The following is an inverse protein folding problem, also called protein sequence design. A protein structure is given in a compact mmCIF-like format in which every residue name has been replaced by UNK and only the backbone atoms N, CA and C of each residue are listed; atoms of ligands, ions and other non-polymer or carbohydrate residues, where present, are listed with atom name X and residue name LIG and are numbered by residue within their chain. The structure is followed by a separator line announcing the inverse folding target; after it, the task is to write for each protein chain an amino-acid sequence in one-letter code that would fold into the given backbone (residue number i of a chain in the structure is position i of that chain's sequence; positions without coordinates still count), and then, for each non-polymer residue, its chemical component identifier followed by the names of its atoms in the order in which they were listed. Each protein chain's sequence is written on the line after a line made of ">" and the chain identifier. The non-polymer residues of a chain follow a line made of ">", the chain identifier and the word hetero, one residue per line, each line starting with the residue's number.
data_IF_249640227440
#
_entry.id   IF_249640227440
#
_cell.length_a   1.000
_cell.length_b   1.000
_cell.length_c   1.000
_cell.angle_alpha   90.00
_cell.angle_beta   90.00
_cell.angle_gamma   90.00
#
_symmetry.space_group_name_H-M   'P 1'
#
loop_
_entity.id
_entity.type
_entity.pdbx_description
1 polymer ?
#
# COMPACT_ATOMS: atom_id res chain seq x y z
N UNK A 1 -32.88 12.04 25.38
CA UNK A 1 -31.64 12.94 26.69
C UNK A 1 -31.60 14.19 26.29
N UNK A 2 -31.58 15.13 27.08
CA UNK A 2 -31.90 16.61 26.89
C UNK A 2 -30.47 17.07 26.60
N UNK A 3 -29.90 18.13 25.95
CA UNK A 3 -28.99 18.72 25.84
C UNK A 3 -28.54 20.36 26.48
N UNK A 4 -27.65 20.40 27.22
CA UNK A 4 -26.91 21.50 27.26
C UNK A 4 -26.74 22.78 25.40
N UNK A 5 -27.20 23.75 25.80
CA UNK A 5 -26.45 24.54 24.57
C UNK A 5 -25.17 24.38 24.92
N UNK A 6 -24.48 24.75 25.65
CA UNK A 6 -22.86 24.44 25.39
C UNK A 6 -22.95 23.04 25.12
N UNK A 7 -23.19 22.27 25.36
CA UNK A 7 -23.02 20.50 24.56
C UNK A 7 -23.30 20.72 22.90
N UNK A 8 -24.74 21.15 22.84
CA UNK A 8 -24.97 21.31 21.45
C UNK A 8 -24.04 22.25 20.65
N UNK A 9 -23.66 23.31 21.37
CA UNK A 9 -22.63 24.37 20.75
C UNK A 9 -21.36 23.62 20.65
N UNK A 10 -20.85 22.57 21.17
CA UNK A 10 -19.30 21.75 21.33
C UNK A 10 -19.59 20.77 19.60
N UNK A 11 -20.31 19.96 20.10
CA UNK A 11 -21.03 19.51 18.91
C UNK A 11 -21.24 20.23 17.32
N UNK A 12 -21.68 20.94 17.36
CA UNK A 12 -21.82 22.38 16.53
C UNK A 12 -20.84 22.98 15.49
N UNK A 13 -19.40 22.22 16.49
CA UNK A 13 -18.18 22.85 15.77
C UNK A 13 -17.47 21.57 14.78
N UNK A 14 -18.51 19.98 15.04
CA UNK A 14 -17.81 18.82 14.50
C UNK A 14 -18.55 18.67 13.09
N UNK A 15 -17.76 18.42 12.05
CA UNK A 15 -17.90 18.67 10.71
C UNK A 15 -19.37 17.92 10.36
N UNK A 16 -20.35 18.21 9.87
CA UNK A 16 -21.94 18.24 9.61
C UNK A 16 -22.11 16.38 9.54
N UNK A 17 -21.27 15.76 8.56
CA UNK A 17 -21.41 14.50 8.14
C UNK A 17 -21.32 13.19 9.01
N UNK A 18 -20.29 13.93 10.06
CA UNK A 18 -20.26 12.84 11.03
C UNK A 18 -21.35 13.58 12.57
N UNK A 19 -21.80 14.76 12.68
CA UNK A 19 -22.86 15.10 13.86
C UNK A 19 -23.71 14.08 14.05
N UNK A 20 -24.25 13.23 13.26
CA UNK A 20 -25.14 12.15 13.98
C UNK A 20 -24.52 11.22 14.77
N UNK A 21 -23.38 11.00 14.33
CA UNK A 21 -22.40 10.06 15.01
C UNK A 21 -22.14 9.97 16.21
N UNK A 22 -21.36 11.11 16.25
CA UNK A 22 -20.97 11.76 17.61
C UNK A 22 -22.10 12.14 18.79
N UNK A 23 -23.10 12.23 18.27
CA UNK A 23 -24.47 13.08 19.29
C UNK A 23 -24.57 11.18 19.34
N UNK A 24 -24.84 10.46 18.89
CA UNK A 24 -25.58 8.90 19.53
C UNK A 24 -24.10 8.24 20.18
N UNK A 25 -23.64 8.15 19.63
CA UNK A 25 -22.44 8.14 20.78
C UNK A 25 -22.18 8.65 22.04
N UNK A 26 -22.87 10.24 22.05
CA UNK A 26 -22.52 10.58 23.53
C UNK A 26 -23.67 10.22 24.31
N UNK A 27 -24.52 10.20 23.79
CA UNK A 27 -25.60 9.56 24.21
C UNK A 27 -26.07 8.21 24.98
N UNK A 28 -25.22 7.47 23.82
CA UNK A 28 -24.74 5.81 24.45
C UNK A 28 -24.20 5.93 25.71
N UNK A 29 -23.03 7.07 25.83
CA UNK A 29 -21.97 6.70 26.58
C UNK A 29 -22.56 7.11 28.08
N UNK A 30 -23.40 7.92 27.83
CA UNK A 30 -23.90 8.49 29.16
C UNK A 30 -25.11 8.23 29.43
N UNK A 31 -25.97 7.03 28.56
CA UNK A 31 -27.11 6.22 28.78
C UNK A 31 -26.61 5.24 29.80
N UNK A 32 -25.06 4.12 29.38
CA UNK A 32 -24.53 3.86 30.45
C UNK A 32 -23.87 4.21 32.05
N UNK A 33 -23.93 5.64 32.02
CA UNK A 33 -23.46 6.44 32.91
C UNK A 33 -24.91 7.03 33.94
N UNK A 34 -25.93 6.33 33.44
CA UNK A 34 -27.93 6.42 34.20
C UNK A 34 -28.02 8.21 34.09
N UNK A 35 -27.10 8.71 33.04
CA UNK A 35 -27.34 10.61 33.36
C UNK A 35 -28.29 10.67 31.99
N UNK A 36 -29.13 11.79 32.44
CA UNK A 36 -30.49 12.16 31.32
C UNK A 36 -30.51 13.24 30.92
N UNK A 37 -29.35 14.06 31.41
CA UNK A 37 -28.88 15.56 30.82
C UNK A 37 -26.94 15.56 30.22
N UNK A 38 -27.05 15.89 28.99
CA UNK A 38 -25.55 16.25 28.29
C UNK A 38 -25.12 17.18 28.23
N UNK A 39 -23.93 17.52 29.27
CA UNK A 39 -23.26 19.03 29.40
C UNK A 39 -22.18 18.65 28.48
N UNK A 40 -21.63 20.05 28.48
CA UNK A 40 -20.11 20.15 27.69
C UNK A 40 -19.00 18.88 28.29
N UNK A 41 -19.18 18.44 29.52
CA UNK A 41 -18.55 17.68 30.28
C UNK A 41 -18.99 15.84 29.70
N UNK A 42 -20.03 15.72 29.32
CA UNK A 42 -20.00 14.41 28.80
C UNK A 42 -19.61 14.17 27.43
N UNK A 43 -19.35 15.79 26.23
CA UNK A 43 -18.94 15.59 25.09
C UNK A 43 -17.61 15.25 25.28
N UNK A 44 -17.08 16.57 26.42
CA UNK A 44 -15.32 16.28 26.45
C UNK A 44 -14.91 15.09 26.85
N UNK A 45 -15.58 14.15 27.90
CA UNK A 45 -15.20 12.57 28.18
C UNK A 45 -15.13 12.00 26.78
N UNK A 46 -16.54 11.84 26.12
CA UNK A 46 -16.53 11.13 25.32
C UNK A 46 -15.70 11.09 24.38
N UNK A 47 -15.02 12.61 23.97
CA UNK A 47 -14.02 12.65 23.23
C UNK A 47 -12.45 12.60 23.20
N UNK A 48 -12.26 12.27 24.35
CA UNK A 48 -11.17 12.20 25.25
C UNK A 48 -11.05 10.52 25.55
N UNK A 49 -12.35 10.03 25.79
CA UNK A 49 -11.94 7.91 25.33
C UNK A 49 -11.84 8.10 24.02
N UNK A 50 -12.82 8.91 23.36
CA UNK A 50 -12.42 8.67 21.74
C UNK A 50 -11.00 8.40 21.43
N UNK A 51 -10.45 9.94 21.39
CA UNK A 51 -8.75 10.01 21.46
C UNK A 51 -7.77 9.06 21.72
N UNK A 52 -7.98 8.61 23.44
CA UNK A 52 -7.26 8.06 23.98
C UNK A 52 -7.59 6.47 23.22
N UNK A 53 -8.64 5.73 22.86
CA UNK A 53 -8.59 4.44 21.93
C UNK A 53 -7.64 5.11 20.53
N UNK A 54 -8.01 5.96 20.05
CA UNK A 54 -7.39 5.99 18.79
C UNK A 54 -5.75 5.53 18.93
N UNK A 55 -5.19 6.35 19.84
CA UNK A 55 -3.72 6.16 20.37
C UNK A 55 -3.22 4.94 20.35
N UNK A 56 -4.15 3.94 21.14
CA UNK A 56 -4.02 2.52 21.72
C UNK A 56 -4.06 1.81 20.61
N UNK A 57 -4.98 2.35 19.36
CA UNK A 57 -4.60 1.57 18.02
C UNK A 57 -3.51 1.75 17.35
N UNK A 58 -2.67 2.69 17.52
CA UNK A 58 -1.48 3.14 16.72
C UNK A 58 -0.10 2.41 16.77
N UNK A 59 -0.17 1.32 16.10
CA UNK A 59 0.88 0.57 16.33
C UNK A 59 2.59 1.29 15.73
N UNK A 60 3.02 2.56 14.76
CA UNK A 60 3.82 3.07 14.08
C UNK A 60 3.80 2.56 12.82
N UNK A 61 2.97 1.29 12.11
CA UNK A 61 2.70 0.96 10.77
C UNK A 61 1.69 0.75 10.70
N UNK A 62 1.24 0.26 9.29
CA UNK A 62 0.18 -0.08 8.26
C UNK A 62 0.91 -1.35 7.66
N UNK A 63 0.00 -1.77 7.50
CA UNK A 63 0.70 -3.22 6.10
C UNK A 63 -0.84 -3.76 5.74
N UNK A 64 -1.09 -3.50 4.47
CA UNK A 64 -2.29 -3.42 3.73
C UNK A 64 -2.54 -4.89 2.67
N UNK A 65 -3.48 -5.33 2.46
CA UNK A 65 -3.34 -5.94 1.30
C UNK A 65 -4.43 -6.10 0.18
N UNK A 66 -4.38 -6.46 -1.67
CA UNK A 66 -5.89 -6.61 -2.15
C UNK A 66 -6.50 -7.92 -1.61
N UNK A 67 -7.02 -8.27 -2.58
CA UNK A 67 -8.18 -9.45 -2.09
C UNK A 67 -7.47 -10.67 -2.78
N UNK A 68 -6.11 -10.60 -3.38
CA UNK A 68 -5.32 -11.46 -4.08
C UNK A 68 -5.27 -12.88 -3.13
N UNK A 69 -5.33 -12.99 -1.84
CA UNK A 69 -5.30 -13.74 -0.94
C UNK A 69 -6.68 -14.37 -0.17
N UNK A 70 -7.74 -13.73 -1.17
CA UNK A 70 -8.99 -13.93 -0.50
C UNK A 70 -9.92 -14.97 -1.64
N UNK A 71 -8.59 -15.06 -2.93
CA UNK A 71 -8.79 -16.09 -4.36
C UNK A 71 -9.42 -15.36 -5.23
N UNK A 72 -8.31 -13.64 -5.26
CA UNK A 72 -9.27 -13.14 -7.00
C UNK A 72 -8.18 -14.05 -8.00
N UNK A 73 -9.08 -13.90 -8.64
CA UNK A 73 -8.36 -14.89 -9.96
C UNK A 73 -7.69 -14.37 -11.05
N UNK A 74 -7.35 -12.83 -10.76
CA UNK A 74 -6.79 -11.95 -11.65
C UNK A 74 -5.28 -12.25 -10.69
N UNK A 75 -5.38 -12.67 -9.90
CA UNK A 75 -3.73 -12.58 -9.30
C UNK A 75 -2.44 -12.71 -10.16
N UNK A 76 -1.03 -12.16 -10.50
CA UNK A 76 -0.19 -12.32 -10.97
C UNK A 76 0.74 -13.18 -9.88
N UNK A 77 0.62 -12.94 -8.94
CA UNK A 77 1.74 -13.68 -7.76
C UNK A 77 0.57 -14.11 -6.46
N UNK A 78 1.15 -15.11 -5.35
CA UNK A 78 0.36 -15.30 -4.26
C UNK A 78 1.42 -14.52 -3.05
N UNK A 79 1.22 -13.42 -2.74
CA UNK A 79 1.63 -12.89 -1.57
C UNK A 79 1.47 -13.21 -0.22
N UNK A 80 0.99 -13.91 0.41
CA UNK A 80 0.75 -14.58 1.84
C UNK A 80 1.84 -14.45 2.27
N UNK A 81 2.67 -15.50 2.10
CA UNK A 81 3.57 -15.34 3.11
C UNK A 81 4.71 -14.39 2.90
N UNK A 82 4.92 -13.09 2.03
CA UNK A 82 5.84 -11.63 1.36
C UNK A 82 4.95 -10.94 2.82
N UNK A 83 3.43 -11.22 3.11
CA UNK A 83 2.72 -10.21 3.59
C UNK A 83 3.17 -10.26 4.83
N UNK A 84 3.04 -11.80 5.79
CA UNK A 84 3.65 -12.34 6.71
C UNK A 84 4.79 -11.59 7.40
N UNK A 85 6.10 -11.24 6.53
CA UNK A 85 7.32 -11.34 6.70
C UNK A 85 7.65 -9.72 6.51
N UNK A 86 6.71 -9.41 5.63
CA UNK A 86 6.42 -7.88 5.83
C UNK A 86 6.14 -7.18 7.14
N UNK A 87 5.09 -7.83 7.67
CA UNK A 87 4.61 -7.44 8.40
C UNK A 87 5.75 -7.75 10.55
N UNK A 88 6.28 -8.78 10.41
CA UNK A 88 7.24 -8.98 11.44
C UNK A 88 8.69 -8.05 11.20
N UNK A 89 8.96 -8.01 9.79
CA UNK A 89 9.50 -6.54 9.75
C UNK A 89 9.77 -5.23 10.44
N UNK A 90 8.30 -4.89 10.30
CA UNK A 90 7.96 -3.62 10.71
C UNK A 90 8.09 -3.72 12.00
N UNK A 91 7.34 -4.92 13.01
CA UNK A 91 6.86 -5.25 13.80
C UNK A 91 8.94 -5.39 14.91
N UNK A 92 9.64 -5.90 14.13
CA UNK A 92 11.14 -5.56 14.61
C UNK A 92 11.73 -4.40 14.31
N UNK A 93 11.11 -2.79 13.70
CA UNK A 93 11.48 -2.16 13.15
C UNK A 93 11.20 -1.03 14.95
N UNK A 94 10.12 -1.30 15.51
CA UNK A 94 9.69 -0.43 16.56
C UNK A 94 9.65 0.87 16.27
N UNK A 95 8.84 0.89 15.20
CA UNK A 95 8.33 2.27 14.71
C UNK A 95 7.25 3.26 15.61
N UNK A 96 6.82 2.08 16.51
CA UNK A 96 6.02 3.27 17.08
C UNK A 96 6.92 3.65 18.61
N UNK A 97 7.90 2.93 18.86
CA UNK A 97 8.70 3.61 19.80
C UNK A 97 9.60 5.11 19.62
N UNK A 98 9.82 5.10 17.83
CA UNK A 98 10.88 5.87 17.35
C UNK A 98 9.77 6.49 16.77
N UNK A 99 8.78 6.89 16.46
CA UNK A 99 7.39 7.94 16.41
C UNK A 99 6.66 8.43 17.56
N UNK A 100 7.12 7.92 19.05
CA UNK A 100 6.70 8.78 20.21
C UNK A 100 7.78 9.43 20.44
N UNK A 101 8.94 9.09 19.94
CA UNK A 101 10.45 10.19 20.01
C UNK A 101 10.58 11.74 19.43
N UNK A 102 10.14 11.31 17.93
CA UNK A 102 9.93 12.12 17.08
C UNK A 102 8.62 13.14 17.38
N UNK A 103 7.61 13.38 18.19
CA UNK A 103 6.21 13.99 17.98
C UNK A 103 5.72 13.71 19.35
N UNK A 104 6.44 13.14 19.79
CA UNK A 104 5.86 12.77 21.45
C UNK A 104 4.07 12.45 21.79
N UNK A 105 4.12 11.32 22.29
CA UNK A 105 2.90 10.44 22.94
C UNK A 105 1.48 10.90 22.66
N UNK A 106 1.09 12.19 23.13
CA UNK A 106 0.37 12.86 23.17
C UNK A 106 -0.17 13.05 21.31
N UNK A 107 0.30 13.71 20.49
CA UNK A 107 0.91 14.19 19.26
C UNK A 107 0.69 13.16 18.37
N UNK A 108 1.08 11.97 18.72
CA UNK A 108 0.78 10.95 17.61
C UNK A 108 -0.67 10.94 17.21
N UNK A 109 -0.45 10.64 15.61
CA UNK A 109 -1.44 10.69 14.84
C UNK A 109 -1.62 9.21 13.55
N UNK A 110 -2.62 8.31 13.22
CA UNK A 110 -2.74 7.38 12.19
C UNK A 110 -1.64 7.95 11.15
N UNK A 111 -1.64 9.21 10.86
CA UNK A 111 -0.61 9.74 9.22
C UNK A 111 0.28 9.68 9.65
N UNK A 112 0.70 9.36 11.00
CA UNK A 112 2.57 9.80 11.01
C UNK A 112 3.13 8.06 11.18
N UNK A 113 1.87 7.17 11.20
CA UNK A 113 2.46 5.53 10.82
C UNK A 113 3.00 5.31 9.22
N UNK A 114 3.63 4.15 9.04
CA UNK A 114 4.96 4.13 8.22
C UNK A 114 3.69 2.99 7.32
N UNK A 115 3.73 3.26 5.99
CA UNK A 115 2.67 2.41 5.09
C UNK A 115 2.95 1.88 4.07
N UNK A 116 2.96 -0.40 4.19
CA UNK A 116 2.85 -0.66 3.18
C UNK A 116 2.12 -1.11 2.54
N UNK A 117 1.85 -1.46 1.33
CA UNK A 117 0.61 -2.46 0.72
C UNK A 117 1.50 -3.20 -0.22
N UNK A 118 0.53 -4.28 -0.18
CA UNK A 118 0.81 -5.63 -1.53
C UNK A 118 -0.13 -5.61 -2.25
N UNK A 119 -0.30 -5.69 -3.37
CA UNK A 119 -1.63 -6.05 -4.62
C UNK A 119 -0.89 -7.25 -5.33
N UNK A 120 -1.30 -8.44 -5.62
CA UNK A 120 -1.09 -9.53 -6.05
C UNK A 120 -1.18 -8.95 -7.66
N UNK A 121 -1.11 -8.31 -8.04
CA UNK A 121 -1.13 -8.21 -9.52
C UNK A 121 -1.45 -6.33 -9.85
N UNK A 122 -0.99 -6.22 -11.30
CA UNK A 122 -1.08 -4.75 -11.61
C UNK A 122 -2.12 -3.88 -11.44
N UNK A 123 -3.33 -4.36 -11.34
CA UNK A 123 -4.50 -4.03 -10.77
C UNK A 123 -4.72 -2.55 -9.72
N UNK A 124 -3.80 -3.28 -8.87
CA UNK A 124 -2.96 -2.43 -7.76
C UNK A 124 -4.54 -1.82 -6.79
N UNK A 125 -5.42 -2.90 -6.29
CA UNK A 125 -6.47 -2.34 -5.72
C UNK A 125 -6.35 -2.09 -4.57
N UNK A 126 -4.94 -2.53 -3.68
CA UNK A 126 -4.44 -1.93 -2.70
C UNK A 126 -4.32 -0.42 -2.42
N UNK A 127 -4.28 0.07 -3.73
CA UNK A 127 -3.74 1.37 -3.46
C UNK A 127 -2.14 1.70 -3.51
N UNK A 128 -1.26 0.87 -3.68
CA UNK A 128 0.32 1.31 -3.48
C UNK A 128 1.19 2.25 -4.08
N UNK A 129 0.79 3.03 -4.85
CA UNK A 129 1.10 4.19 -5.69
C UNK A 129 0.77 4.97 -5.11
N UNK A 130 0.35 5.42 -3.50
CA UNK A 130 0.18 6.22 -2.98
C UNK A 130 0.43 5.78 -1.14
N UNK A 131 1.50 4.87 -0.83
CA UNK A 131 1.51 4.28 0.19
C UNK A 131 3.41 4.86 0.20
N UNK A 132 3.81 4.89 1.45
CA UNK A 132 5.44 5.10 2.06
C UNK A 132 6.46 3.84 0.83
N UNK A 133 5.54 2.44 0.75
CA UNK A 133 6.23 1.20 0.08
C UNK A 133 4.94 0.67 -0.13
N UNK A 134 4.83 0.58 -1.82
CA UNK A 134 4.10 -0.11 -2.72
C UNK A 134 4.56 -1.10 -3.57
N UNK A 135 3.93 -2.29 -3.22
CA UNK A 135 4.56 -3.70 -3.62
C UNK A 135 3.38 -4.57 -4.58
N UNK A 136 3.89 -4.36 -5.79
CA UNK A 136 2.64 -5.03 -7.10
C UNK A 136 2.98 -6.14 -7.63
N UNK A 137 2.43 -7.73 -7.11
CA UNK A 137 2.92 -8.61 -8.14
C UNK A 137 2.86 -8.51 -9.63
N UNK A 138 4.30 -9.10 -10.16
CA UNK A 138 4.06 -8.94 -11.46
C UNK A 138 4.97 -10.33 -12.18
N UNK A 139 4.39 -10.61 -13.19
CA UNK A 139 4.77 -11.64 -14.04
C UNK A 139 5.46 -11.21 -15.18
N UNK A 140 6.71 -11.03 -15.88
CA UNK A 140 6.93 -10.71 -17.27
C UNK A 140 7.23 -11.78 -17.87
N UNK A 141 6.39 -11.52 -19.44
CA UNK A 141 6.10 -12.50 -20.12
C UNK A 141 7.54 -12.18 -21.43
N UNK A 142 8.43 -13.88 -21.68
CA UNK A 142 9.00 -13.57 -23.01
C UNK A 142 8.71 -14.75 -23.54
N UNK A 143 9.11 -14.38 -24.89
CA UNK A 143 9.12 -16.04 -26.09
C UNK A 143 10.09 -16.88 -25.76
N UNK A 144 9.50 -17.85 -25.63
CA UNK A 144 10.22 -19.26 -25.64
C UNK A 144 10.64 -20.14 -26.99
N UNK A 145 11.22 -20.91 -27.22
CA UNK A 145 11.64 -21.31 -28.47
C UNK A 145 10.05 -22.30 -29.19
N UNK A 146 9.28 -22.57 -28.48
CA UNK A 146 8.03 -23.25 -28.49
C UNK A 146 7.40 -22.65 -29.90
N UNK A 147 6.83 -23.29 -30.87
CA UNK A 147 5.99 -22.85 -32.07
C UNK A 147 5.02 -21.95 -31.39
N UNK A 148 4.13 -21.20 -32.64
CA UNK A 148 3.00 -20.39 -32.39
C UNK A 148 1.76 -20.74 -32.92
N UNK A 149 0.89 -21.26 -32.23
CA UNK A 149 -0.25 -21.87 -33.34
C UNK A 149 -1.35 -20.43 -33.68
N UNK A 150 -0.95 -19.46 -33.46
CA UNK A 150 -1.70 -18.49 -34.11
C UNK A 150 -3.12 -18.17 -33.73
N UNK A 151 -3.32 -18.75 -32.24
CA UNK A 151 -4.57 -18.53 -31.78
C UNK A 151 -5.16 -17.89 -31.31
N UNK A 152 -4.17 -16.24 -31.77
CA UNK A 152 -4.43 -14.99 -31.25
C UNK A 152 -4.79 -15.13 -29.41
N UNK A 153 -5.18 -15.71 -28.62
CA UNK A 153 -5.44 -16.13 -27.11
C UNK A 153 -4.52 -14.79 -26.69
N UNK A 154 -3.11 -14.46 -26.31
CA UNK A 154 -2.45 -13.78 -26.12
C UNK A 154 -2.67 -12.07 -26.49
N UNK A 155 -3.02 -12.06 -27.49
CA UNK A 155 -3.57 -10.53 -28.02
C UNK A 155 -4.80 -10.24 -27.55
N UNK A 156 -5.88 -11.04 -26.82
CA UNK A 156 -6.90 -10.80 -26.64
C UNK A 156 -7.35 -10.87 -24.98
N UNK A 157 -6.73 -11.57 -24.83
CA UNK A 157 -6.22 -11.33 -22.99
C UNK A 157 -5.30 -10.09 -22.78
N UNK A 158 -4.65 -9.56 -23.68
CA UNK A 158 -3.87 -7.59 -23.38
C UNK A 158 -4.71 -7.02 -23.40
N UNK A 159 -4.80 -6.06 -22.28
CA UNK A 159 -5.66 -5.11 -21.99
C UNK A 159 -5.04 -3.86 -22.46
N UNK A 160 -3.16 -3.49 -21.85
CA UNK A 160 -2.88 -3.13 -22.74
C UNK A 160 -2.16 -2.78 -24.01
N UNK A 161 -2.80 -3.44 -25.58
CA UNK A 161 -2.15 -4.06 -26.01
C UNK A 161 -0.75 -3.97 -26.32
N UNK A 162 -0.19 -4.31 -25.61
CA UNK A 162 1.15 -5.12 -25.47
C UNK A 162 1.71 -6.00 -26.62
N UNK A 163 0.95 -6.64 -26.87
CA UNK A 163 1.22 -7.84 -28.00
C UNK A 163 0.23 -7.72 -29.14
N UNK A 164 1.08 -7.67 -30.38
CA UNK A 164 0.51 -7.79 -31.55
C UNK A 164 0.92 -9.45 -32.28
N UNK A 165 -0.07 -9.71 -33.15
CA UNK A 165 0.24 -11.21 -34.22
C UNK A 165 -0.21 -11.12 -35.74
N UNK A 166 0.29 -10.77 -36.22
CA UNK A 166 0.21 -10.32 -37.80
C UNK A 166 -0.29 -11.77 -38.24
N UNK A 167 -1.05 -11.53 -38.94
CA UNK A 167 -1.80 -12.50 -40.01
C UNK A 167 -0.75 -13.86 -40.29
N UNK A 168 0.69 -13.33 -41.17
CA UNK A 168 2.11 -14.13 -41.30
C UNK A 168 3.04 -14.15 -40.71
N UNK A 169 2.87 -13.42 -39.40
CA UNK A 169 3.79 -13.96 -38.62
C UNK A 169 4.13 -15.12 -37.74
N UNK A 170 5.11 -15.28 -37.78
CA UNK A 170 5.33 -16.63 -36.88
C UNK A 170 5.58 -16.91 -35.26
N UNK A 171 5.30 -15.67 -34.98
CA UNK A 171 5.53 -15.60 -33.39
C UNK A 171 4.81 -13.88 -33.40
N UNK A 172 4.64 -13.67 -32.07
CA UNK A 172 3.97 -12.61 -31.44
C UNK A 172 4.84 -11.35 -31.56
N UNK A 173 4.55 -10.22 -31.47
CA UNK A 173 5.04 -9.48 -30.90
C UNK A 173 5.01 -8.77 -29.48
N UNK A 174 5.81 -8.70 -28.83
CA UNK A 174 5.95 -7.77 -27.20
C UNK A 174 6.45 -6.35 -27.32
N UNK A 175 5.45 -5.78 -27.25
CA UNK A 175 5.70 -4.25 -26.52
C UNK A 175 5.92 -4.33 -25.31
N UNK A 176 7.38 -4.44 -24.48
CA UNK A 176 7.81 -4.46 -22.99
C UNK A 176 7.28 -3.35 -22.38
N UNK A 177 7.51 -1.83 -23.21
CA UNK A 177 7.13 -0.60 -23.04
C UNK A 177 5.93 -0.21 -22.35
N UNK A 178 4.58 -1.13 -23.06
CA UNK A 178 3.28 -0.82 -22.94
C UNK A 178 2.88 -2.15 -21.76
N UNK A 179 3.89 -3.24 -21.44
CA UNK A 179 3.56 -3.91 -20.65
C UNK A 179 3.43 -4.09 -19.21
N UNK A 180 2.89 -4.08 -18.45
CA UNK A 180 2.35 -3.95 -16.97
C UNK A 180 2.92 -5.18 -15.93
N UNK A 181 3.46 -6.14 -16.97
CA UNK A 181 3.60 -7.46 -16.48
C UNK A 181 2.67 -8.12 -15.75
N UNK A 182 1.81 -8.31 -16.07
CA UNK A 182 0.46 -9.02 -15.23
C UNK A 182 0.30 -10.92 -15.64
N UNK A 183 0.94 -11.27 -16.51
CA UNK A 183 1.31 -12.33 -16.45
C UNK A 183 0.20 -13.23 -17.47
N UNK A 184 -1.36 -11.94 -17.98
CA UNK A 184 -2.32 -12.84 -18.69
C UNK A 184 -2.03 -13.83 -19.71
N UNK A 185 -1.29 -13.53 -20.65
CA UNK A 185 -0.60 -13.49 -21.72
C UNK A 185 0.20 -15.23 -21.83
N UNK A 186 1.15 -15.15 -20.48
CA UNK A 186 1.32 -16.20 -20.30
C UNK A 186 0.59 -17.33 -19.88
N UNK A 187 -0.63 -17.23 -19.46
CA UNK A 187 -1.71 -18.01 -18.76
C UNK A 187 -2.04 -18.20 -20.35
N UNK A 188 -2.35 -17.65 -20.69
CA UNK A 188 -3.75 -17.77 -21.85
C UNK A 188 -2.99 -18.62 -23.21
N UNK A 189 -1.66 -18.47 -22.87
CA UNK A 189 -1.09 -19.62 -24.37
C UNK A 189 -0.93 -20.48 -23.72
N UNK A 190 -1.75 -21.54 -24.87
CA UNK A 190 -1.67 -23.28 -24.79
C UNK A 190 -0.20 -23.89 -25.87
N UNK A 191 0.36 -23.16 -26.68
CA UNK A 191 1.01 -23.74 -27.42
C UNK A 191 2.72 -23.38 -26.00
N UNK A 192 2.50 -22.61 -25.03
CA UNK A 192 3.60 -22.20 -24.50
C UNK A 192 4.96 -21.46 -25.17
N UNK A 193 4.37 -21.04 -26.27
CA UNK A 193 5.27 -19.78 -27.01
C UNK A 193 5.64 -18.20 -26.20
N UNK A 194 4.45 -17.69 -25.21
CA UNK A 194 4.78 -17.09 -23.92
C UNK A 194 5.29 -17.93 -22.78
N UNK A 195 6.47 -17.77 -22.40
CA UNK A 195 6.55 -18.24 -20.93
C UNK A 195 7.00 -16.90 -19.82
N UNK A 196 6.71 -17.26 -18.27
CA UNK A 196 7.48 -16.30 -17.56
C UNK A 196 8.92 -16.16 -17.81
N UNK A 197 9.87 -14.93 -17.92
CA UNK A 197 10.83 -14.58 -17.78
C UNK A 197 11.46 -14.42 -16.39
N UNK A 198 10.57 -13.72 -15.32
CA UNK A 198 10.80 -13.37 -14.43
C UNK A 198 8.96 -13.20 -13.97
N UNK A 199 9.62 -13.79 -12.25
CA UNK A 199 8.05 -13.65 -11.45
C UNK A 199 8.24 -12.90 -10.14
N UNK A 200 7.57 -12.31 -9.47
CA UNK A 200 8.08 -11.56 -8.15
C UNK A 200 7.20 -10.10 -8.17
N UNK A 201 7.97 -8.97 -7.70
CA UNK A 201 7.18 -7.48 -7.63
C UNK A 201 7.67 -6.61 -7.72
N UNK A 202 7.01 -5.47 -8.36
CA UNK A 202 7.48 -4.08 -8.36
C UNK A 202 7.07 -3.68 -7.33
N UNK A 203 8.32 -2.64 -6.90
CA UNK A 203 8.21 -1.30 -5.59
C UNK A 203 8.34 -0.53 -6.37
N UNK A 204 7.05 0.49 -5.98
CA UNK A 204 6.99 1.61 -5.75
C UNK A 204 7.70 2.27 -4.46
N UNK A 205 8.42 3.45 -4.08
CA UNK A 205 8.55 4.34 -2.95
C UNK A 205 8.47 5.34 -2.92
N UNK A 206 7.69 6.22 -1.68
CA UNK A 206 7.82 7.54 -1.47
C UNK A 206 6.26 8.30 -1.68
N UNK A 207 5.47 7.29 -1.88
CA UNK A 207 3.77 7.62 -2.19
C UNK A 207 2.98 8.16 -1.02
N UNK A 208 2.81 9.14 -1.12
CA UNK A 208 1.64 9.91 0.05
C UNK A 208 0.25 10.21 -0.35
N UNK A 209 -0.36 10.10 0.51
CA UNK A 209 -1.97 11.43 0.38
C UNK A 209 -1.62 12.59 1.17
N UNK A 210 -2.16 13.53 1.40
CA UNK A 210 -2.75 14.77 2.46
C UNK A 210 -3.14 15.97 1.45
N UNK A 211 -2.17 17.00 2.09
CA UNK A 211 -1.84 18.08 1.55
C UNK A 211 -1.34 18.38 0.10
N UNK A 212 -0.39 17.48 -0.41
CA UNK A 212 0.72 17.45 -0.93
C UNK A 212 0.78 16.47 -1.33
N UNK A 213 0.15 15.54 -1.98
CA UNK A 213 0.12 14.16 -2.83
C UNK A 213 1.02 13.96 -3.97
N UNK A 214 1.84 12.98 -3.65
CA UNK A 214 2.73 12.32 -4.51
C UNK A 214 2.47 10.78 -4.79
N UNK A 215 2.74 10.24 -5.86
CA UNK A 215 2.73 9.20 -6.29
C UNK A 215 4.28 8.45 -6.10
N UNK A 216 4.27 7.22 -5.61
CA UNK A 216 5.68 6.82 -5.86
C UNK A 216 6.15 6.44 -6.88
N UNK A 217 7.22 6.31 -6.73
CA UNK A 217 8.39 6.28 -7.87
C UNK A 217 8.80 4.62 -7.49
N UNK A 218 8.72 4.16 -8.66
CA UNK A 218 8.80 2.44 -9.30
C UNK A 218 10.46 2.88 -9.12
N UNK A 219 10.99 1.54 -8.32
CA UNK A 219 11.95 1.03 -8.66
C UNK A 219 12.22 -0.02 -9.88
N UNK A 220 13.15 -0.11 -10.64
CA UNK A 220 13.54 -0.60 -11.79
C UNK A 220 13.56 -2.03 -11.25
N UNK A 221 12.95 -2.97 -12.34
CA UNK A 221 13.19 -4.50 -12.12
C UNK A 221 12.10 -4.74 -11.23
N UNK A 222 11.50 -6.20 -11.45
CA UNK A 222 11.09 -7.45 -10.65
C UNK A 222 11.78 -7.92 -9.60
N UNK A 223 11.20 -7.55 -8.35
CA UNK A 223 12.19 -8.31 -6.76
C UNK A 223 11.43 -9.57 -6.39
N UNK A 224 12.53 -10.67 -5.93
CA UNK A 224 12.07 -11.79 -5.18
C UNK A 224 11.43 -11.19 -3.72
N UNK A 225 10.33 -11.85 -3.06
CA UNK A 225 10.15 -11.64 -1.33
C UNK A 225 11.78 -11.35 -0.84
N UNK A 226 13.15 -12.17 -1.02
CA UNK A 226 14.22 -11.45 -0.34
C UNK A 226 14.60 -10.09 -0.58
N UNK A 227 14.42 -9.73 -1.83
CA UNK A 227 15.01 -8.36 -2.33
C UNK A 227 13.83 -7.45 -1.81
N UNK A 228 12.82 -7.46 -1.59
CA UNK A 228 11.62 -6.81 -1.31
C UNK A 228 12.06 -6.12 -0.17
N UNK A 229 11.93 -7.69 0.92
CA UNK A 229 12.51 -6.93 2.43
C UNK A 229 13.84 -6.25 1.92
N UNK A 230 14.62 -6.52 1.69
CA UNK A 230 15.98 -5.50 1.59
C UNK A 230 15.75 -4.22 1.26
N UNK A 231 14.89 -3.97 0.40
CA UNK A 231 14.44 -2.41 -0.07
C UNK A 231 13.65 -2.13 1.38
N UNK A 232 12.90 -2.66 1.58
CA UNK A 232 12.10 -2.59 3.04
C UNK A 232 12.78 -2.11 4.11
N UNK A 233 13.59 -3.04 4.20
CA UNK A 233 15.03 -2.49 5.41
C UNK A 233 15.72 -1.38 5.22
N UNK A 234 16.02 -0.97 4.21
CA UNK A 234 16.97 0.07 3.88
C UNK A 234 15.52 1.20 3.93
N UNK A 235 14.84 1.24 3.33
CA UNK A 235 13.43 2.59 3.56
C UNK A 235 13.55 2.78 4.78
N UNK A 236 13.45 1.60 5.92
CA UNK A 236 12.82 2.11 7.26
C UNK A 236 14.29 2.56 8.00
N UNK A 237 15.12 2.11 7.98
CA UNK A 237 16.68 2.62 7.85
C UNK A 237 16.78 4.19 7.69
N UNK A 238 16.51 4.27 6.94
CA UNK A 238 16.73 5.43 6.28
C UNK A 238 15.59 6.07 7.03
N UNK A 239 14.23 6.01 7.16
CA UNK A 239 13.47 6.67 7.49
C UNK A 239 14.03 7.20 9.06
N UNK A 240 14.09 6.31 9.63
CA UNK A 240 14.60 6.39 11.50
C UNK A 240 15.94 7.41 11.52
N UNK A 241 17.10 7.27 10.77
CA UNK A 241 17.78 8.33 10.88
C UNK A 241 17.66 9.95 10.11
N UNK A 242 16.50 10.05 9.22
CA UNK A 242 16.37 11.05 8.45
C UNK A 242 14.65 11.82 9.07
N UNK A 243 13.87 11.06 9.74
CA UNK A 243 12.73 11.36 10.10
C UNK A 243 12.60 12.65 11.11
N UNK A 244 12.53 13.80 11.35
CA UNK A 244 12.32 14.54 12.27
C UNK A 244 11.06 15.02 12.18
N UNK A 245 10.50 15.16 13.52
CA UNK A 245 8.97 16.03 13.99
C UNK A 245 8.22 15.57 13.09
N UNK A 246 8.02 13.65 12.83
CA UNK A 246 6.92 13.37 12.19
C UNK A 246 6.92 13.11 10.82
N UNK A 247 7.90 14.37 10.22
CA UNK A 247 7.18 14.25 8.43
C UNK A 247 7.88 12.50 8.41
N UNK A 248 6.98 12.26 7.31
CA UNK A 248 6.47 10.93 6.45
C UNK A 248 7.88 10.77 5.46
N UNK A 249 8.11 9.60 5.12
CA UNK A 249 9.26 8.85 4.09
C UNK A 249 8.70 9.46 2.49
N UNK A 250 7.74 9.79 2.29
CA UNK A 250 7.82 10.22 0.91
C UNK A 250 8.16 12.11 0.91
N UNK A 251 8.41 12.25 1.92
CA UNK A 251 9.01 13.70 2.00
C UNK A 251 10.40 13.88 2.33
N UNK A 252 10.68 12.82 2.87
CA UNK A 252 12.41 12.79 2.53
C UNK A 252 12.74 12.26 1.55
N UNK A 253 12.16 11.37 0.54
CA UNK A 253 12.81 10.72 -0.45
C UNK A 253 13.49 11.03 -0.78
N UNK A 254 14.37 11.91 -1.18
CA UNK A 254 15.80 12.63 -1.75
C UNK A 254 16.11 11.68 -3.36
N UNK A 255 16.16 12.08 -4.27
CA UNK A 255 16.87 11.86 -5.69
C UNK A 255 17.93 10.36 -5.23
N UNK A 256 18.58 11.07 -4.59
CA UNK A 256 19.95 10.15 -4.16
C UNK A 256 19.55 9.08 -3.26
N UNK A 257 18.49 8.75 -2.45
CA UNK A 257 18.42 8.44 -2.09
C UNK A 257 17.68 6.58 -2.89
N UNK A 258 16.82 7.44 -4.08
CA UNK A 258 16.03 6.83 -4.60
C UNK A 258 17.27 5.98 -5.74
N UNK A 259 17.90 6.72 -6.10
CA UNK A 259 19.06 6.29 -7.22
C UNK A 259 19.83 5.21 -6.60
N UNK A 260 20.15 5.21 -4.95
CA UNK A 260 21.04 4.16 -4.25
C UNK A 260 20.02 2.77 -4.16
N UNK A 261 18.71 2.93 -4.09
CA UNK A 261 17.60 1.82 -3.93
C UNK A 261 17.81 1.29 -5.09
N UNK A 262 17.66 1.91 -6.30
CA UNK A 262 17.21 1.65 -8.08
C UNK A 262 18.95 0.97 -8.57
N UNK A 263 19.93 1.23 -7.95
CA UNK A 263 21.62 0.28 -8.42
C UNK A 263 21.25 -0.27 -7.61
N UNK A 264 21.29 -0.91 -6.54
CA UNK A 264 21.26 -1.96 -6.41
C UNK A 264 20.93 -3.44 -7.11
N UNK A 265 19.80 -3.09 -7.05
CA UNK A 265 19.11 -3.70 -8.71
C UNK A 265 20.03 -3.99 -9.60
N UNK A 266 20.30 -3.20 -9.98
CA UNK A 266 20.70 -3.51 -11.46
C UNK A 266 22.30 -4.51 -11.07
N UNK A 267 22.80 -4.35 -10.24
CA UNK A 267 24.14 -5.31 -9.96
C UNK A 267 23.49 -6.68 -9.29
N UNK A 268 22.02 -7.10 -8.97
CA UNK A 268 21.69 -8.17 -8.71
C UNK A 268 20.94 -8.67 -10.03
N UNK A 269 20.72 -8.17 -10.93
CA UNK A 269 20.27 -8.20 -12.07
C UNK A 269 21.23 -8.68 -13.71
N UNK A 270 22.71 -8.90 -12.86
CA UNK A 270 23.98 -9.02 -13.98
C UNK A 270 23.56 -10.20 -14.10
N UNK A 271 24.39 -11.02 -14.93
CA UNK A 271 24.32 -12.12 -14.58
C UNK A 271 25.44 -12.79 -14.61
#
# INVERSE_FOLDING_TARGET
>A
MQWTSEAEAAVGKVPFFVRKRVRARVEKEAANEAKQVITLKEVQATQARFLNQQQHEIKGYQVESCFGPSGCPNRAVISDDLVTRVTARLQEADLLGFLKTQVGEEHLKFHHEFRVTIADCPNACSQPQIKDVGIIGAVRPMLSEAGCEQCQACVDVCKEEAIALAAEAQRPDLNLQRCVACGQCVAACPAGTLQTERSGYRILVGGKLGRHPQLGRELPGIYSDDEVLGVLSRCLDFYKSHSRNGKRFGELLSLELFEQLAQQQREADQP
#
